data_IF_067446058997
#
_entry.id   IF_067446058997
#
_cell.length_a   1.000
_cell.length_b   1.000
_cell.length_c   1.000
_cell.angle_alpha   90.00
_cell.angle_beta   90.00
_cell.angle_gamma   90.00
#
_symmetry.space_group_name_H-M   'P 1'
#
loop_
_entity.id
_entity.type
_entity.pdbx_description
1 polymer ?
#
# COMPACT_ATOMS: atom_id res chain seq x y z
N UNK A 1 -5.06 2.10 -15.37
CA UNK A 1 -4.13 1.81 -15.05
C UNK A 1 -4.21 1.58 -13.14
N UNK A 2 -5.44 2.12 -12.66
CA UNK A 2 -5.80 2.45 -11.32
C UNK A 2 -6.25 0.81 -10.95
N UNK A 3 -6.85 0.40 -11.49
CA UNK A 3 -7.37 -1.07 -11.00
C UNK A 3 -5.96 -1.85 -10.87
N UNK A 4 -5.24 -2.13 -11.69
CA UNK A 4 -3.92 -2.88 -12.16
C UNK A 4 -3.41 -2.14 -10.41
N UNK A 5 -2.94 -0.94 -10.53
CA UNK A 5 -2.14 -0.18 -9.12
C UNK A 5 -2.48 -0.92 -8.04
N UNK A 6 -4.05 -0.72 -7.81
CA UNK A 6 -4.68 -0.78 -6.63
C UNK A 6 -4.56 -2.20 -6.36
N UNK A 7 -4.65 -3.03 -7.34
CA UNK A 7 -4.70 -4.59 -7.31
C UNK A 7 -3.19 -5.18 -6.40
N UNK A 8 -1.91 -4.27 -6.76
CA UNK A 8 -1.07 -4.59 -6.79
C UNK A 8 -0.04 -4.00 -5.26
N UNK A 9 -0.99 -2.88 -5.35
CA UNK A 9 -0.53 -1.78 -3.85
C UNK A 9 -0.57 -3.09 -2.60
N UNK A 10 -2.20 -3.29 -2.83
CA UNK A 10 -3.08 -4.85 -1.89
C UNK A 10 -1.91 -5.92 -2.02
N UNK A 11 -1.55 -6.35 -2.63
CA UNK A 11 -0.61 -7.96 -2.92
C UNK A 11 0.66 -7.66 -1.89
N UNK A 12 1.33 -6.10 -2.71
CA UNK A 12 2.76 -5.69 -1.89
C UNK A 12 2.62 -5.65 -0.49
N UNK A 13 1.11 -4.83 -0.25
CA UNK A 13 0.98 -5.13 1.09
C UNK A 13 0.82 -6.06 2.19
N UNK A 14 -0.22 -7.08 1.63
CA UNK A 14 -0.17 -8.57 2.03
C UNK A 14 1.59 -9.02 2.42
N UNK A 15 2.29 -9.06 1.40
CA UNK A 15 3.66 -9.38 1.68
C UNK A 15 4.52 -9.00 2.83
N UNK A 16 3.71 -6.47 2.53
CA UNK A 16 4.66 -6.33 4.11
C UNK A 16 4.02 -6.25 5.07
N UNK A 17 2.60 -6.83 5.43
CA UNK A 17 1.93 -6.69 6.55
C UNK A 17 2.20 -8.41 7.00
N UNK A 18 2.41 -9.14 6.65
CA UNK A 18 2.81 -10.68 6.94
C UNK A 18 1.17 -11.35 6.80
N UNK A 19 0.15 -10.45 6.30
CA UNK A 19 -0.67 -10.91 6.93
C UNK A 19 -1.88 -10.49 6.04
N UNK A 20 -3.21 -11.06 5.52
CA UNK A 20 -4.18 -10.45 4.65
C UNK A 20 -4.70 -9.37 4.78
N UNK A 21 -4.74 -8.39 3.87
CA UNK A 21 -5.47 -7.34 4.14
C UNK A 21 -6.80 -7.48 4.68
N UNK A 22 -6.94 -6.56 5.58
CA UNK A 22 -8.51 -6.42 6.10
C UNK A 22 -9.09 -5.12 5.85
N UNK A 23 -10.69 -5.09 6.07
CA UNK A 23 -11.20 -3.73 5.41
C UNK A 23 -10.57 -2.39 5.82
N UNK A 24 -9.72 -2.36 7.33
CA UNK A 24 -8.91 -1.72 7.82
C UNK A 24 -8.10 -0.81 6.70
N UNK A 25 -6.88 -1.52 6.24
CA UNK A 25 -6.60 -1.00 5.60
C UNK A 25 -6.79 -0.48 4.20
N UNK A 26 -8.02 -0.66 3.41
CA UNK A 26 -8.69 0.15 2.43
C UNK A 26 -8.38 1.75 2.32
N UNK A 27 -8.65 2.55 3.51
CA UNK A 27 -7.72 3.65 3.57
C UNK A 27 -6.61 3.90 3.17
N UNK A 28 -5.76 2.86 3.55
CA UNK A 28 -3.79 3.28 3.18
C UNK A 28 -3.98 2.84 1.67
N UNK A 29 -4.28 1.92 1.15
CA UNK A 29 -4.26 1.52 -0.50
C UNK A 29 -4.79 2.52 -1.06
N UNK A 30 -5.91 3.24 -1.20
CA UNK A 30 -6.66 4.26 -1.66
C UNK A 30 -5.48 5.21 -1.64
N UNK A 31 -4.99 6.09 -0.16
CA UNK A 31 -4.13 6.77 -0.37
C UNK A 31 -2.40 6.75 -0.99
N UNK A 32 -1.96 5.26 -0.51
CA UNK A 32 -0.79 4.88 -1.32
C UNK A 32 -1.27 5.38 -3.35
N UNK A 33 -2.25 4.77 -3.82
CA UNK A 33 -2.79 4.61 -4.94
C UNK A 33 -2.60 6.46 -5.43
N UNK A 34 -3.57 7.01 -4.67
CA UNK A 34 -3.32 8.55 -4.92
C UNK A 34 -2.72 9.39 -5.24
N UNK A 35 -1.46 9.25 -4.41
CA UNK A 35 -0.04 9.61 -4.27
C UNK A 35 0.96 9.48 -5.69
N UNK A 36 0.64 7.72 -5.56
CA UNK A 36 1.32 6.80 -6.99
C UNK A 36 0.67 7.93 -8.00
N UNK A 37 -0.44 8.08 -8.04
CA UNK A 37 -1.03 8.92 -9.37
C UNK A 37 -0.42 10.23 -10.04
N UNK A 38 -0.06 11.26 -8.83
CA UNK A 38 0.81 12.69 -8.75
C UNK A 38 2.51 12.09 -9.39
N UNK A 39 2.55 10.91 -8.85
CA UNK A 39 3.98 10.36 -9.28
C UNK A 39 4.04 9.18 -10.57
N UNK A 40 3.22 9.64 -11.38
CA UNK A 40 3.03 8.87 -12.54
C UNK A 40 3.18 7.33 -12.31
N UNK A 41 2.73 6.94 -11.13
CA UNK A 41 2.69 5.59 -10.95
C UNK A 41 4.12 4.71 -11.06
N UNK A 42 5.56 5.42 -10.42
CA UNK A 42 6.53 5.30 -9.97
C UNK A 42 6.74 4.14 -9.09
N UNK A 43 7.11 3.07 -9.45
CA UNK A 43 7.18 1.82 -8.31
C UNK A 43 7.40 2.57 -6.97
N UNK A 44 8.82 3.12 -7.09
CA UNK A 44 9.32 3.71 -6.22
C UNK A 44 8.68 4.44 -5.05
N UNK A 45 7.39 5.31 -5.76
CA UNK A 45 6.61 5.86 -4.84
C UNK A 45 5.20 5.01 -3.86
N UNK A 46 5.25 3.56 -4.85
CA UNK A 46 4.21 2.87 -3.80
C UNK A 46 5.14 2.01 -2.54
N UNK A 47 6.43 1.77 -2.82
CA UNK A 47 7.10 1.44 -2.13
C UNK A 47 7.08 2.30 -1.11
N UNK A 48 7.50 3.60 -1.03
CA UNK A 48 7.50 4.60 0.01
C UNK A 48 6.17 4.72 0.52
N UNK A 49 4.87 4.65 0.12
CA UNK A 49 3.54 4.71 0.52
C UNK A 49 3.18 3.89 0.74
N UNK A 50 3.71 2.48 1.08
CA UNK A 50 3.82 0.90 1.68
C UNK A 50 4.67 1.76 3.14
N UNK A 51 5.98 1.76 3.05
CA UNK A 51 6.67 2.12 4.06
C UNK A 51 6.39 3.17 5.33
N UNK A 52 5.30 4.25 4.94
CA UNK A 52 5.12 5.14 5.23
C UNK A 52 3.51 4.93 6.19
N UNK A 53 2.67 4.25 5.70
CA UNK A 53 1.33 3.73 5.71
C UNK A 53 1.27 3.33 7.58
N UNK A 54 0.22 3.57 7.84
CA UNK A 54 0.11 3.47 9.37
C UNK A 54 -0.06 1.97 9.53
N UNK A 55 -1.06 1.02 8.78
CA UNK A 55 -0.66 -0.71 8.76
C UNK A 55 1.07 -1.11 8.71
N UNK A 56 1.72 -0.44 8.15
CA UNK A 56 3.38 -0.87 7.92
C UNK A 56 3.77 -0.52 9.11
N UNK A 57 3.98 0.92 9.61
CA UNK A 57 4.38 1.74 10.81
C UNK A 57 4.53 1.11 11.99
N UNK A 58 2.65 0.39 12.21
CA UNK A 58 2.19 -0.02 13.31
C UNK A 58 2.04 -1.53 13.41
N UNK A 59 2.90 -2.63 12.61
CA UNK A 59 3.05 -3.46 12.49
C UNK A 59 3.56 -4.34 13.89
N UNK A 60 2.86 -4.79 14.49
CA UNK A 60 3.96 -5.68 15.89
C UNK A 60 4.90 -6.51 15.54
N UNK A 61 5.63 -6.93 14.67
CA UNK A 61 6.73 -8.15 14.21
C UNK A 61 6.87 -8.43 15.93
N UNK A 62 6.31 -9.48 16.31
CA UNK A 62 6.42 -10.71 16.90
C UNK A 62 7.58 -11.31 16.76
#
# INVERSE_FOLDING_TARGET
PDLFVGTLIEKLMTYALGRGIEPADAPAIRRILRAARQQQYRFSSIVIGITQSTPFQMRTVE
#
